data_IF_607018865915
#
_entry.id   IF_607018865915
#
_cell.length_a   1.000
_cell.length_b   1.000
_cell.length_c   1.000
_cell.angle_alpha   90.00
_cell.angle_beta   90.00
_cell.angle_gamma   90.00
#
_symmetry.space_group_name_H-M   'P 1'
#
loop_
_entity.id
_entity.type
_entity.pdbx_description
1 polymer ?
#
# COMPACT_ATOMS: atom_id res chain seq x y z
N UNK A 1 4.93 -16.42 -15.38
CA UNK A 1 3.93 -15.21 -14.92
C UNK A 1 3.12 -15.39 -13.87
N UNK A 2 2.74 -14.42 -13.59
CA UNK A 2 2.09 -14.65 -11.72
C UNK A 2 0.17 -13.74 -11.85
N UNK A 3 -0.80 -14.28 -11.68
CA UNK A 3 -1.76 -13.90 -11.71
C UNK A 3 -2.48 -13.78 -10.36
N UNK A 4 -2.75 -13.01 -9.75
CA UNK A 4 -3.39 -13.17 -8.27
C UNK A 4 -4.20 -12.36 -8.02
N UNK A 5 -5.03 -12.25 -6.93
CA UNK A 5 -5.75 -11.39 -6.30
C UNK A 5 -5.19 -11.45 -5.37
N UNK A 6 -5.16 -10.42 -4.34
CA UNK A 6 -4.05 -10.20 -3.28
C UNK A 6 -5.26 -9.05 -1.92
N UNK A 7 -6.03 -10.06 -0.98
CA UNK A 7 -6.51 -9.47 0.10
C UNK A 7 -5.79 -8.37 0.90
N UNK A 8 -6.23 -7.13 1.28
CA UNK A 8 -5.51 -6.07 2.22
C UNK A 8 -6.33 -6.65 3.48
N UNK A 9 -5.61 -6.39 4.64
CA UNK A 9 -6.37 -6.55 6.53
C UNK A 9 -6.36 -5.03 6.68
N UNK A 10 -7.04 -3.88 6.63
CA UNK A 10 -7.17 -3.10 7.23
C UNK A 10 -7.57 -3.14 8.51
N UNK A 11 -6.84 -2.21 9.34
CA UNK A 11 -7.34 -1.79 10.77
C UNK A 11 -8.27 -0.56 10.73
N UNK A 12 -9.27 -1.06 11.33
CA UNK A 12 -10.33 -0.05 12.02
C UNK A 12 -10.68 0.06 12.91
N UNK A 13 -11.75 1.49 12.73
CA UNK A 13 -11.88 1.41 14.50
C UNK A 13 -13.14 0.91 14.78
N UNK A 14 -13.14 0.09 16.03
CA UNK A 14 -14.14 -0.58 16.54
C UNK A 14 -14.93 -0.13 16.24
N UNK A 15 -16.46 -0.75 16.19
CA UNK A 15 -17.86 -0.68 16.34
C UNK A 15 -18.20 -0.38 17.23
N UNK A 16 -19.25 0.61 17.77
CA UNK A 16 -19.63 0.76 19.21
C UNK A 16 -18.87 2.02 19.66
N UNK A 17 -17.57 2.23 19.15
CA UNK A 17 -16.73 3.39 19.45
C UNK A 17 -17.22 4.80 19.35
N UNK A 18 -17.66 5.72 19.69
CA UNK A 18 -17.66 7.29 19.44
C UNK A 18 -16.47 8.15 18.79
N UNK A 19 -15.61 7.38 18.79
CA UNK A 19 -14.40 8.00 17.45
C UNK A 19 -14.77 8.01 16.13
N UNK A 20 -14.07 8.79 15.42
CA UNK A 20 -14.32 8.82 13.69
C UNK A 20 -13.38 9.96 13.52
N UNK A 21 -12.44 9.55 12.41
CA UNK A 21 -11.52 10.34 11.18
C UNK A 21 -12.54 11.84 11.18
N UNK A 22 -11.88 13.02 11.05
CA UNK A 22 -12.46 14.24 11.37
C UNK A 22 -11.97 14.20 9.51
N UNK A 23 -13.81 14.74 8.67
CA UNK A 23 -13.67 14.97 7.07
C UNK A 23 -12.74 15.84 7.20
N UNK A 24 -11.99 15.88 6.05
CA UNK A 24 -11.61 17.16 4.71
C UNK A 24 -12.28 18.12 4.94
N UNK A 25 -13.26 17.74 3.81
CA UNK A 25 -14.62 19.05 3.88
C UNK A 25 -15.09 19.19 4.64
N UNK A 26 -15.06 20.72 5.04
CA UNK A 26 -16.32 21.61 6.02
C UNK A 26 -17.55 21.11 5.09
N UNK A 27 -18.29 21.45 6.57
CA UNK A 27 -19.67 20.70 6.08
C UNK A 27 -20.85 21.85 4.84
N UNK A 28 -20.42 22.91 4.56
CA UNK A 28 -20.88 24.08 3.23
C UNK A 28 -20.17 23.07 1.71
N UNK A 29 -19.17 22.38 1.96
CA UNK A 29 -18.63 22.02 1.06
C UNK A 29 -18.74 20.36 0.39
N UNK A 30 -19.67 20.03 1.30
CA UNK A 30 -20.03 18.15 1.46
C UNK A 30 -21.33 18.61 0.48
N UNK A 31 -21.29 17.34 -0.60
CA UNK A 31 -22.00 16.99 -1.55
C UNK A 31 -22.71 16.14 -0.38
N UNK A 32 -24.19 15.68 -1.20
CA UNK A 32 -25.38 15.58 -0.63
C UNK A 32 -25.06 13.90 -0.04
N UNK A 33 -24.11 13.20 -0.63
CA UNK A 33 -23.97 12.00 -0.41
C UNK A 33 -22.65 11.30 0.59
N UNK A 34 -22.12 12.54 0.60
CA UNK A 34 -20.65 12.77 1.28
C UNK A 34 -20.58 12.10 2.96
N UNK A 35 -21.52 11.99 3.43
CA UNK A 35 -21.48 11.48 4.57
C UNK A 35 -21.53 10.17 4.74
N UNK A 36 -22.06 9.46 4.03
CA UNK A 36 -22.49 8.32 3.54
C UNK A 36 -21.46 7.15 2.59
N UNK A 37 -20.39 8.19 1.88
CA UNK A 37 -19.73 7.59 1.24
C UNK A 37 -18.28 7.81 1.56
N UNK A 38 -18.51 8.39 2.72
CA UNK A 38 -17.06 8.70 3.28
C UNK A 38 -16.30 7.71 4.06
N UNK A 39 -15.07 7.36 3.63
CA UNK A 39 -14.42 6.93 5.14
C UNK A 39 -13.91 7.40 6.53
N UNK A 40 -15.15 6.82 7.42
CA UNK A 40 -15.08 7.51 9.19
C UNK A 40 -14.09 6.51 9.47
N UNK A 41 -13.81 5.77 9.04
CA UNK A 41 -13.16 4.31 10.34
C UNK A 41 -11.95 3.28 10.59
N UNK A 42 -11.72 3.84 8.71
CA UNK A 42 -10.24 2.97 8.39
C UNK A 42 -9.38 3.44 9.21
N UNK A 43 -8.51 3.20 9.85
CA UNK A 43 -7.15 3.59 10.69
C UNK A 43 -5.85 3.12 9.35
N UNK A 44 -5.53 2.07 9.09
CA UNK A 44 -4.34 1.54 8.21
C UNK A 44 -5.44 0.74 7.04
N UNK A 45 -5.34 0.88 5.79
CA UNK A 45 -5.20 0.53 4.51
C UNK A 45 -5.10 -1.25 5.00
N UNK A 46 -3.62 -1.14 5.21
CA UNK A 46 -2.88 -2.98 5.16
C UNK A 46 -1.91 -2.58 5.83
N UNK A 47 -1.08 -3.50 6.50
CA UNK A 47 -0.33 -4.36 7.26
C UNK A 47 0.50 -4.90 6.58
N UNK A 48 2.27 -4.31 6.71
CA UNK A 48 2.47 -5.77 5.71
C UNK A 48 4.49 -5.25 6.84
N UNK A 49 5.19 -6.19 6.25
CA UNK A 49 6.61 -6.79 6.40
C UNK A 49 7.14 -5.79 5.32
N UNK A 50 7.76 -4.67 5.78
CA UNK A 50 9.12 -4.16 4.53
C UNK A 50 10.41 -3.94 5.59
N UNK A 51 11.41 -4.99 4.62
CA UNK A 51 12.38 -5.03 5.11
C UNK A 51 12.52 -5.85 6.54
N UNK A 52 13.23 -4.79 7.43
CA UNK A 52 13.23 -5.64 9.14
C UNK A 52 12.29 -4.62 9.76
N UNK A 53 10.78 -4.16 9.08
CA UNK A 53 9.68 -3.19 9.62
C UNK A 53 8.91 -3.94 9.50
N UNK A 54 7.77 -3.36 10.34
CA UNK A 54 6.34 -3.46 10.27
C UNK A 54 5.64 -2.14 9.89
N UNK A 55 5.09 -2.27 8.59
CA UNK A 55 4.86 -0.92 7.79
C UNK A 55 2.84 -1.05 7.95
N UNK A 56 2.37 0.15 8.37
CA UNK A 56 0.95 0.50 8.47
C UNK A 56 0.86 1.98 7.55
N UNK A 57 0.05 1.29 6.35
CA UNK A 57 -0.53 2.78 5.12
C UNK A 57 -1.96 3.00 5.26
N UNK A 58 -2.14 4.29 5.72
CA UNK A 58 -3.62 4.39 5.84
C UNK A 58 -4.04 5.98 5.19
N UNK A 59 -5.24 5.98 5.24
CA UNK A 59 -5.62 7.61 5.16
C UNK A 59 -4.80 8.58 5.77
N UNK A 60 -4.86 9.97 5.68
CA UNK A 60 -4.18 10.59 6.71
C UNK A 60 -5.04 10.36 8.15
N UNK A 61 -4.44 10.52 9.33
CA UNK A 61 -5.02 9.89 10.36
C UNK A 61 -5.55 11.25 10.91
N UNK A 62 -5.54 12.80 10.58
CA UNK A 62 -6.16 13.86 11.54
C UNK A 62 -5.97 13.50 13.01
N UNK A 63 -7.39 13.84 13.34
CA UNK A 63 -7.54 13.78 15.07
C UNK A 63 -7.29 12.53 15.50
N UNK A 64 -6.95 11.41 14.64
CA UNK A 64 -6.42 10.13 15.36
C UNK A 64 -5.24 10.16 15.78
N UNK A 65 -4.44 10.74 14.50
CA UNK A 65 -3.01 10.89 14.65
C UNK A 65 -2.30 11.26 15.93
N UNK A 66 -3.03 11.83 16.87
CA UNK A 66 -3.04 12.15 18.60
C UNK A 66 -2.78 10.60 19.65
N UNK A 67 -3.99 10.34 19.65
CA UNK A 67 -4.50 9.00 19.66
C UNK A 67 -3.53 7.65 19.39
N UNK A 68 -3.01 7.49 17.89
CA UNK A 68 -2.18 6.55 17.73
C UNK A 68 -1.07 6.95 18.25
N UNK A 69 -0.24 8.32 18.25
CA UNK A 69 1.05 8.41 18.60
C UNK A 69 1.25 8.37 20.37
N UNK A 70 0.01 7.91 21.00
CA UNK A 70 0.14 7.74 22.69
C UNK A 70 -0.66 6.86 22.82
N UNK A 71 -1.00 6.17 21.78
CA UNK A 71 -1.34 4.77 22.15
C UNK A 71 -0.36 3.91 22.70
N UNK A 72 -1.22 2.40 23.33
CA UNK A 72 0.13 1.40 23.75
C UNK A 72 0.13 0.28 22.33
N UNK A 73 0.79 0.31 22.07
CA UNK A 73 1.61 -0.76 20.78
C UNK A 73 1.57 -2.06 21.21
N UNK A 74 1.19 -2.86 20.41
CA UNK A 74 1.60 -4.79 20.56
C UNK A 74 1.63 -5.08 19.56
N UNK A 75 2.81 -6.17 19.63
CA UNK A 75 2.83 -7.02 18.48
C UNK A 75 2.46 -8.55 19.14
N UNK A 76 1.47 -9.17 18.33
CA UNK A 76 1.10 -10.60 18.96
C UNK A 76 0.74 -10.29 20.60
N UNK A 77 -0.28 -9.16 20.56
CA UNK A 77 -0.96 -9.19 22.26
C UNK A 77 0.86 -8.54 23.38
N UNK A 78 1.85 -8.34 23.03
CA UNK A 78 2.94 -8.21 23.68
C UNK A 78 3.41 -6.34 23.71
N UNK A 79 3.28 -5.99 24.57
CA UNK A 79 3.70 -4.19 24.44
C UNK A 79 5.15 -3.83 23.85
N UNK A 80 4.81 -3.38 22.96
CA UNK A 80 6.22 -2.62 22.17
C UNK A 80 6.10 -1.12 23.37
N UNK A 81 7.24 -0.90 23.44
CA UNK A 81 8.01 0.29 24.51
C UNK A 81 8.65 1.25 23.40
N UNK A 82 9.40 1.16 22.19
CA UNK A 82 9.95 1.89 21.24
C UNK A 82 8.45 2.80 20.93
N UNK A 83 8.80 3.99 20.20
CA UNK A 83 7.95 4.67 19.36
C UNK A 83 7.74 4.35 17.93
N UNK A 84 6.57 4.31 17.50
CA UNK A 84 6.21 4.46 15.89
C UNK A 84 7.06 5.49 15.54
N UNK A 85 7.41 5.72 13.79
CA UNK A 85 7.95 6.19 13.29
C UNK A 85 6.70 6.77 12.30
N UNK A 86 6.22 8.15 12.12
CA UNK A 86 5.71 8.96 11.35
C UNK A 86 5.70 9.42 10.44
N UNK A 87 5.07 9.07 8.64
CA UNK A 87 5.57 9.62 8.08
C UNK A 87 4.35 10.09 7.14
N UNK A 88 3.84 11.55 7.41
CA UNK A 88 2.92 12.10 6.63
C UNK A 88 3.22 12.71 5.41
N UNK A 89 2.28 12.36 4.33
CA UNK A 89 2.31 12.35 3.03
C UNK A 89 1.00 13.16 2.90
N UNK A 90 0.57 13.88 1.57
CA UNK A 90 -0.55 15.20 1.49
C UNK A 90 -2.20 14.03 1.47
N UNK A 91 -1.85 12.44 1.30
CA UNK A 91 -3.40 12.43 1.12
C UNK A 91 -3.15 10.76 2.31
N UNK A 92 -1.99 10.77 3.19
CA UNK A 92 -1.93 9.21 3.47
C UNK A 92 -0.82 8.95 4.35
N UNK A 93 -0.89 8.42 5.25
CA UNK A 93 -0.08 8.51 6.48
C UNK A 93 0.84 7.35 6.51
N UNK A 94 2.04 7.16 6.69
CA UNK A 94 2.53 5.97 6.88
C UNK A 94 3.09 5.94 8.56
N UNK A 95 2.97 5.03 8.74
CA UNK A 95 3.27 4.20 10.53
C UNK A 95 4.23 2.67 10.07
N UNK A 96 5.42 3.39 10.81
CA UNK A 96 6.04 1.97 11.04
C UNK A 96 6.77 1.64 12.36
N UNK A 97 7.18 0.27 12.55
CA UNK A 97 8.07 0.30 14.06
C UNK A 97 9.39 -0.73 12.96
N UNK A 98 10.21 -0.81 13.51
CA UNK A 98 11.59 -1.95 13.58
C UNK A 98 11.21 -3.02 14.42
N UNK A 99 11.52 -4.12 13.57
CA UNK A 99 11.97 -5.28 14.03
C UNK A 99 12.81 -5.52 14.65
N UNK A 100 12.83 -6.12 16.05
CA UNK A 100 14.69 -6.57 16.24
C UNK A 100 14.19 -8.56 15.97
N UNK A 101 16.25 -8.38 16.12
CA UNK A 101 16.38 -9.93 15.44
C UNK A 101 15.04 -11.10 16.30
N UNK A 102 15.20 -11.13 17.39
CA UNK A 102 14.21 -11.40 18.58
C UNK A 102 12.98 -12.03 17.62
N UNK A 103 12.16 -11.07 17.39
CA UNK A 103 10.88 -10.98 17.03
C UNK A 103 10.87 -11.41 15.25
N UNK A 104 11.86 -11.43 14.49
CA UNK A 104 11.90 -12.01 13.20
C UNK A 104 12.13 -13.56 13.59
N UNK A 105 13.18 -14.14 15.00
CA UNK A 105 13.77 -15.48 14.80
C UNK A 105 13.20 -16.34 15.91
N UNK A 106 11.92 -16.78 16.54
CA UNK A 106 11.55 -17.06 17.25
C UNK A 106 9.89 -17.37 17.10
N UNK A 107 8.98 -16.17 16.62
CA UNK A 107 7.40 -16.30 16.92
C UNK A 107 6.92 -15.17 15.64
N UNK A 108 6.47 -16.21 14.31
CA UNK A 108 5.77 -15.24 13.44
C UNK A 108 5.01 -14.23 13.79
N UNK A 109 5.61 -12.59 13.69
CA UNK A 109 4.21 -12.09 13.81
C UNK A 109 3.64 -11.51 12.80
N UNK A 110 1.98 -12.01 13.39
CA UNK A 110 1.02 -11.84 12.66
C UNK A 110 0.10 -10.81 12.95
N UNK A 111 0.02 -10.18 14.12
CA UNK A 111 -1.06 -9.45 14.67
C UNK A 111 -0.28 -8.10 14.91
N UNK A 112 -0.91 -6.92 14.51
CA UNK A 112 -0.40 -5.53 15.30
C UNK A 112 -1.46 -4.77 16.07
N UNK A 113 -1.31 -4.42 17.35
CA UNK A 113 -3.30 -3.85 17.86
C UNK A 113 -2.10 -2.38 18.53
N UNK A 114 -3.32 -1.44 18.53
CA UNK A 114 -2.95 0.03 19.10
C UNK A 114 -4.29 0.25 19.83
N UNK A 115 -3.97 0.47 21.13
CA UNK A 115 -4.80 0.79 22.15
C UNK A 115 -4.98 2.22 23.11
N UNK A 116 -5.93 3.03 23.20
CA UNK A 116 -5.79 3.96 24.06
C UNK A 116 -7.19 5.05 24.24
N UNK A 117 -7.00 4.32 25.55
CA UNK A 117 -8.66 4.87 26.06
C UNK A 117 -9.59 3.80 26.03
N UNK A 118 -10.51 4.29 25.24
CA UNK A 118 -11.69 3.03 24.36
C UNK A 118 -11.15 2.93 22.59
N UNK A 119 -10.30 3.53 22.17
CA UNK A 119 -9.80 2.99 21.08
C UNK A 119 -8.64 1.49 21.34
N UNK A 120 -9.68 0.53 20.74
CA UNK A 120 -8.47 -0.80 20.68
C UNK A 120 -8.62 -1.42 19.29
N UNK A 121 -7.55 -0.85 18.77
CA UNK A 121 -7.95 -1.74 17.05
C UNK A 121 -6.89 -2.92 17.13
N UNK A 122 -7.20 -3.69 16.30
CA UNK A 122 -6.01 -4.78 15.77
C UNK A 122 -5.77 -4.76 14.34
N UNK A 123 -4.84 -5.41 13.67
CA UNK A 123 -4.58 -5.83 12.68
C UNK A 123 -3.85 -6.84 12.35
N UNK A 124 -4.18 -7.45 11.37
CA UNK A 124 -3.23 -8.46 10.58
C UNK A 124 -1.63 -8.44 9.81
N UNK A 125 -0.81 -8.58 10.34
CA UNK A 125 0.64 -8.20 9.33
C UNK A 125 0.67 -9.38 8.00
N UNK A 126 0.93 -8.94 7.12
CA UNK A 126 0.27 -9.50 5.72
C UNK A 126 2.26 -9.67 5.21
N UNK A 127 2.66 -10.60 4.10
CA UNK A 127 3.70 -10.94 2.89
C UNK A 127 3.91 -9.50 2.64
N UNK A 128 4.92 -9.20 2.62
CA UNK A 128 5.45 -8.12 1.24
C UNK A 128 5.50 -8.93 0.01
N UNK A 129 4.10 -8.23 -0.68
CA UNK A 129 4.09 -8.90 -1.95
C UNK A 129 4.53 -8.23 -3.67
N UNK A 130 5.32 -6.60 -3.15
CA UNK A 130 6.09 -6.18 -3.98
C UNK A 130 7.20 -6.20 -5.06
N UNK A 131 7.74 -7.50 -4.77
CA UNK A 131 8.79 -8.15 -5.38
C UNK A 131 8.25 -9.51 -6.53
N UNK A 132 7.09 -9.50 -6.75
CA UNK A 132 6.57 -9.67 -7.57
C UNK A 132 6.56 -8.62 -8.81
N UNK A 133 7.02 -7.52 -8.80
CA UNK A 133 6.99 -6.44 -9.70
C UNK A 133 8.15 -6.11 -10.12
N UNK A 134 9.40 -7.32 -9.58
CA UNK A 134 10.48 -6.83 -9.51
C UNK A 134 11.43 -6.51 -10.95
N UNK A 135 11.60 -5.30 -11.34
CA UNK A 135 11.97 -5.71 -13.15
C UNK A 135 11.06 -5.09 -14.03
N UNK A 136 9.28 -5.25 -13.66
CA UNK A 136 8.57 -4.88 -14.31
C UNK A 136 8.19 -3.49 -14.81
N UNK A 137 7.58 -3.19 -15.81
CA UNK A 137 6.83 -1.86 -15.99
C UNK A 137 5.50 -2.32 -15.61
N UNK A 138 4.75 -1.84 -14.71
CA UNK A 138 3.70 -1.71 -14.12
C UNK A 138 2.96 -0.80 -14.24
N UNK A 139 2.00 -0.81 -15.05
CA UNK A 139 0.64 -0.07 -15.17
C UNK A 139 -0.37 -0.18 -13.67
N UNK A 140 -0.52 0.51 -13.19
CA UNK A 140 -1.27 1.12 -11.83
C UNK A 140 -2.94 1.84 -11.62
N UNK A 141 -4.04 1.30 -11.74
CA UNK A 141 -4.87 2.13 -11.32
C UNK A 141 -6.19 1.73 -10.44
N UNK A 142 -7.10 2.55 -10.55
CA UNK A 142 -7.90 2.24 -9.29
C UNK A 142 -9.89 2.09 -10.36
N UNK A 143 -10.48 1.12 -10.21
CA UNK A 143 -11.14 0.80 -10.88
C UNK A 143 -12.70 0.03 -10.52
N UNK A 144 -13.51 0.73 -11.33
CA UNK A 144 -15.37 0.56 -10.28
C UNK A 144 -15.90 0.46 -11.60
N UNK A 145 -16.80 -0.58 -11.68
CA UNK A 145 -17.60 -1.28 -13.09
C UNK A 145 -17.59 0.03 -14.19
N UNK A 146 -16.26 -0.63 -14.38
CA UNK A 146 -15.94 -0.10 -15.65
C UNK A 146 -16.10 -1.29 -16.53
N UNK A 147 -16.48 -1.40 -17.96
CA UNK A 147 -16.60 -2.46 -18.87
C UNK A 147 -15.37 -3.31 -19.06
N UNK A 148 -15.72 -4.85 -19.00
CA UNK A 148 -14.19 -5.37 -18.36
C UNK A 148 -13.61 -5.46 -19.78
N UNK A 149 -14.28 -5.22 -21.08
CA UNK A 149 -13.54 -5.04 -22.37
C UNK A 149 -12.53 -3.73 -23.09
N UNK A 150 -13.18 -2.47 -22.31
CA UNK A 150 -12.69 -1.53 -21.98
C UNK A 150 -11.21 -1.39 -21.63
N UNK A 151 -11.22 -2.36 -20.19
CA UNK A 151 -10.06 -2.30 -19.25
C UNK A 151 -9.27 -2.97 -20.11
N UNK A 152 -9.36 -4.11 -21.38
CA UNK A 152 -8.88 -5.20 -22.00
C UNK A 152 -8.25 -4.12 -22.88
N UNK A 153 -8.78 -3.20 -23.54
CA UNK A 153 -8.19 -2.70 -24.70
C UNK A 153 -7.66 -1.68 -24.21
N UNK A 154 -7.97 -0.93 -23.12
CA UNK A 154 -6.99 0.36 -22.31
C UNK A 154 -5.88 -0.16 -22.15
N UNK A 155 -5.93 -1.91 -21.53
CA UNK A 155 -4.19 -2.19 -21.28
C UNK A 155 -3.55 -2.47 -22.15
N UNK A 156 -4.46 -3.40 -22.91
CA UNK A 156 -3.98 -3.49 -24.57
C UNK A 156 -2.67 -2.20 -25.07
N UNK A 157 -3.46 -0.84 -25.13
CA UNK A 157 -3.07 0.38 -25.41
C UNK A 157 -1.65 0.88 -24.69
N UNK A 158 -1.64 0.62 -23.02
CA UNK A 158 -0.77 1.04 -22.79
C UNK A 158 0.58 0.46 -23.13
N UNK A 159 0.30 -1.33 -22.84
CA UNK A 159 1.31 -2.61 -23.36
C UNK A 159 1.71 -1.84 -25.08
N UNK A 160 1.29 -2.36 -25.96
CA UNK A 160 1.58 -1.33 -27.12
C UNK A 160 2.12 0.06 -27.15
N UNK A 161 2.04 1.05 -26.51
CA UNK A 161 2.60 2.38 -26.33
C UNK A 161 3.50 2.59 -25.51
N UNK A 162 3.59 1.87 -24.78
CA UNK A 162 4.68 2.14 -23.15
C UNK A 162 5.49 0.91 -23.25
N UNK A 163 5.10 0.00 -23.90
CA UNK A 163 5.95 -1.61 -22.99
C UNK A 163 5.94 -2.10 -21.85
N UNK A 164 4.57 -2.16 -21.15
CA UNK A 164 4.34 -2.41 -19.68
C UNK A 164 4.20 -3.92 -20.18
N UNK A 165 4.78 -4.90 -18.76
CA UNK A 165 4.42 -5.97 -18.94
C UNK A 165 4.18 -6.54 -17.57
N UNK A 166 3.28 -5.65 -16.84
CA UNK A 166 2.72 -6.07 -15.19
C UNK A 166 1.31 -5.06 -15.15
N UNK A 167 0.27 -5.39 -14.68
CA UNK A 167 -0.42 -5.05 -13.99
C UNK A 167 -1.10 -4.95 -12.70
N UNK A 168 -1.63 -3.74 -11.97
CA UNK A 168 -1.63 -4.30 -10.73
C UNK A 168 -3.15 -2.81 -10.63
N UNK A 169 -4.05 -3.35 -10.62
CA UNK A 169 -5.75 -3.04 -10.17
C UNK A 169 -6.21 -2.58 -9.28
N UNK A 170 -6.83 -2.25 -8.37
CA UNK A 170 -7.62 -2.03 -7.22
C UNK A 170 -9.15 -1.77 -7.76
N UNK A 171 -9.38 -2.68 -7.20
CA UNK A 171 -11.14 -2.89 -7.59
C UNK A 171 -11.97 -2.25 -6.54
N UNK A 172 -12.18 -1.30 -6.69
CA UNK A 172 -13.13 0.04 -5.78
C UNK A 172 -14.25 -0.71 -5.39
N UNK A 173 -14.78 -2.05 -4.75
CA UNK A 173 -16.05 -2.45 -5.13
C UNK A 173 -16.51 -2.50 -5.87
N UNK A 174 -16.54 -3.05 -7.24
CA UNK A 174 -17.46 -2.74 -8.51
C UNK A 174 -18.19 -4.42 -8.30
N UNK A 175 -19.84 -4.44 -8.84
CA UNK A 175 -20.87 -4.55 -8.64
C UNK A 175 -20.93 -5.53 -9.88
N UNK A 176 -20.58 -5.15 -11.05
CA UNK A 176 -20.37 -5.53 -12.23
C UNK A 176 -20.18 -6.65 -12.86
N UNK A 177 -18.92 -6.97 -12.09
CA UNK A 177 -18.15 -8.17 -11.92
C UNK A 177 -17.51 -8.56 -11.01
N UNK A 178 -16.91 -10.19 -10.96
CA UNK A 178 -16.46 -10.04 -9.84
C UNK A 178 -14.73 -10.31 -10.13
N UNK A 179 -13.93 -10.06 -9.48
CA UNK A 179 -12.32 -10.06 -8.87
C UNK A 179 -11.70 -11.12 -10.09
N UNK A 180 -12.16 -12.54 -10.10
CA UNK A 180 -11.81 -14.04 -10.84
C UNK A 180 -11.99 -12.59 -12.47
N UNK A 181 -12.90 -12.71 -12.76
CA UNK A 181 -13.65 -12.37 -14.66
C UNK A 181 -12.86 -11.13 -14.97
N UNK A 182 -12.51 -10.14 -13.99
CA UNK A 182 -11.20 -9.04 -14.44
C UNK A 182 -9.67 -9.89 -14.31
N UNK A 183 -9.68 -10.25 -13.36
CA UNK A 183 -8.27 -11.30 -13.55
C UNK A 183 -7.77 -11.68 -14.61
N UNK A 184 -9.33 -12.51 -15.54
CA UNK A 184 -8.65 -13.38 -16.40
C UNK A 184 -8.91 -12.43 -17.74
N UNK A 185 -9.64 -11.35 -17.19
CA UNK A 185 -9.30 -10.45 -18.51
C UNK A 185 -8.16 -10.07 -18.66
N UNK A 186 -7.25 -9.66 -17.36
CA UNK A 186 -5.69 -9.29 -17.81
C UNK A 186 -4.88 -10.65 -18.11
N UNK A 187 -5.08 -11.60 -17.63
CA UNK A 187 -4.34 -12.95 -17.81
C UNK A 187 -4.64 -13.51 -19.53
N UNK A 188 -5.75 -13.14 -19.99
CA UNK A 188 -5.70 -13.51 -21.43
C UNK A 188 -5.42 -12.44 -22.58
N UNK A 189 -4.23 -11.39 -21.79
CA UNK A 189 -3.25 -10.20 -22.51
C UNK A 189 -2.24 -10.81 -22.91
N UNK A 190 -2.06 -11.23 -24.31
CA UNK A 190 -0.64 -11.45 -24.43
C UNK A 190 0.47 -10.73 -24.05
N UNK A 191 1.70 -10.97 -23.74
CA UNK A 191 2.84 -9.80 -23.18
C UNK A 191 2.75 -9.30 -21.71
N UNK A 192 1.40 -9.83 -21.15
CA UNK A 192 1.29 -9.19 -19.50
C UNK A 192 1.57 -10.43 -19.19
N UNK A 193 3.35 -10.02 -18.25
CA UNK A 193 3.65 -10.85 -17.18
C UNK A 193 2.98 -11.63 -15.96
N UNK A 194 2.34 -10.66 -15.52
CA UNK A 194 2.11 -10.31 -14.13
C UNK A 194 0.90 -9.50 -13.91
N UNK A 195 -0.11 -10.38 -13.53
CA UNK A 195 -1.93 -9.43 -13.16
C UNK A 195 -2.08 -9.21 -11.76
N UNK A 196 -2.19 -8.43 -11.31
CA UNK A 196 -2.55 -8.82 -9.99
C UNK A 196 -3.95 -7.41 -9.37
N UNK A 197 -4.84 -7.92 -8.99
CA UNK A 197 -5.94 -7.27 -8.62
C UNK A 197 -6.18 -7.64 -6.73
N UNK A 198 -6.32 -6.31 -6.70
CA UNK A 198 -6.63 -5.67 -5.12
C UNK A 198 -8.06 -5.67 -4.97
N UNK A 199 -8.88 -6.29 -3.99
CA UNK A 199 -9.91 -5.40 -3.16
C UNK A 199 -9.80 -4.62 -2.66
N UNK A 200 -10.48 -3.10 -3.07
CA UNK A 200 -10.27 -2.02 -2.27
C UNK A 200 -11.97 -1.42 -1.73
N UNK A 201 -11.75 -2.10 -0.82
CA UNK A 201 -12.89 -1.62 0.08
C UNK A 201 -13.18 -0.34 0.84
N UNK A 202 -11.99 -0.02 1.21
CA UNK A 202 -11.54 1.38 2.45
C UNK A 202 -12.56 2.46 1.83
N UNK A 203 -12.72 3.00 0.38
CA UNK A 203 -13.08 4.13 0.53
C UNK A 203 -14.01 4.26 -0.51
N UNK A 204 -14.78 4.72 -0.71
CA UNK A 204 -16.35 5.06 -1.42
C UNK A 204 -16.08 6.59 -2.24
N UNK A 205 -15.98 7.41 -1.45
CA UNK A 205 -15.64 8.47 -1.57
C UNK A 205 -13.66 8.93 -1.41
N UNK A 206 -13.49 8.52 -2.77
CA UNK A 206 -12.06 9.41 -3.60
C UNK A 206 -12.59 10.52 -4.73
N UNK A 207 -12.83 11.72 -4.20
CA UNK A 207 -12.83 12.66 -5.17
C UNK A 207 -11.65 12.00 -6.39
N UNK A 208 -11.65 12.72 -7.50
CA UNK A 208 -10.99 11.62 -8.73
C UNK A 208 -9.46 12.38 -8.86
N UNK A 209 -9.00 13.23 -8.03
CA UNK A 209 -7.86 13.91 -7.68
C UNK A 209 -7.00 12.73 -7.29
N UNK A 210 -7.13 11.13 -6.95
CA UNK A 210 -6.17 9.88 -6.86
C UNK A 210 -5.78 10.01 -8.67
N UNK A 211 -6.36 10.53 -9.58
CA UNK A 211 -5.75 10.08 -10.86
C UNK A 211 -4.67 10.91 -11.27
N UNK A 212 -3.54 11.51 -10.60
CA UNK A 212 -2.64 12.14 -10.79
C UNK A 212 -1.33 11.56 -10.09
N UNK A 213 -1.56 11.26 -8.92
CA UNK A 213 -0.09 10.57 -8.11
C UNK A 213 -0.50 9.40 -6.85
N UNK A 214 -0.05 8.38 -7.77
CA UNK A 214 0.84 7.06 -7.30
C UNK A 214 0.55 7.30 -5.54
N UNK A 215 0.34 6.69 -4.97
CA UNK A 215 0.22 6.30 -3.49
C UNK A 215 0.66 5.16 -3.04
N UNK A 216 0.18 3.77 -3.57
CA UNK A 216 0.93 2.71 -3.83
C UNK A 216 2.33 2.79 -4.33
N UNK A 217 2.58 3.39 -5.51
CA UNK A 217 3.38 3.14 -6.38
C UNK A 217 4.65 3.85 -5.87
N UNK A 218 4.49 4.69 -5.07
CA UNK A 218 5.72 5.90 -4.34
C UNK A 218 6.28 4.54 -3.29
N UNK A 219 5.69 4.24 -2.54
CA UNK A 219 6.15 3.16 -1.83
C UNK A 219 6.89 1.72 -2.59
N UNK A 220 6.09 1.42 -3.44
CA UNK A 220 7.06 0.19 -4.55
C UNK A 220 8.22 0.58 -5.17
N UNK A 221 7.94 2.55 -5.60
CA UNK A 221 9.17 3.00 -6.27
C UNK A 221 10.22 3.53 -5.46
N UNK A 222 10.11 4.06 -4.18
CA UNK A 222 11.05 4.36 -3.18
C UNK A 222 11.89 3.01 -2.75
N UNK A 223 11.16 1.22 -2.32
CA UNK A 223 11.60 0.68 -2.07
C UNK A 223 12.80 -0.16 -3.41
N UNK A 224 12.09 0.39 -4.44
CA UNK A 224 13.40 -0.41 -6.02
C UNK A 224 13.77 0.71 -6.28
N UNK A 225 14.15 2.26 -6.00
CA UNK A 225 15.19 3.06 -6.26
C UNK A 225 15.82 2.89 -4.63
N UNK A 226 15.93 2.53 -3.78
CA UNK A 226 17.12 2.40 -2.34
C UNK A 226 17.72 1.04 -2.90
N UNK A 227 17.07 -0.25 -3.36
CA UNK A 227 17.94 -1.45 -3.76
C UNK A 227 18.86 -1.22 -4.89
N UNK A 228 18.16 0.18 -6.15
CA UNK A 228 19.42 0.38 -7.12
C UNK A 228 20.33 1.29 -6.82
N UNK A 229 20.18 1.73 -5.51
CA UNK A 229 21.09 2.92 -5.18
C UNK A 229 22.14 2.03 -4.39
N UNK A 230 21.78 1.28 -3.86
CA UNK A 230 22.83 0.33 -3.01
C UNK A 230 23.66 -0.44 -3.99
N UNK A 231 22.83 -1.30 -4.82
CA UNK A 231 23.60 -1.91 -6.26
C UNK A 231 24.61 -0.65 -6.58
N UNK A 232 24.10 -0.01 -6.95
CA UNK A 232 25.42 1.17 -8.13
C UNK A 232 26.53 1.77 -6.62
N UNK A 233 26.19 1.79 -5.61
CA UNK A 233 26.95 2.51 -4.87
C UNK A 233 28.54 1.18 -4.41
N UNK A 234 27.99 0.44 -4.68
CA UNK A 234 29.17 -0.68 -4.06
C UNK A 234 29.78 -1.37 -5.30
N UNK A 235 29.25 -1.54 -6.54
CA UNK A 235 29.77 -1.49 -7.93
C UNK A 235 30.41 -0.72 -8.96
N UNK A 236 30.15 0.73 -7.97
CA UNK A 236 30.91 2.37 -8.77
C UNK A 236 32.03 2.19 -7.87
N UNK A 237 32.17 1.75 -6.44
CA UNK A 237 33.38 1.62 -5.63
C UNK A 237 34.70 0.57 -6.04
N UNK A 238 34.11 -0.64 -6.49
CA UNK A 238 34.84 -1.20 -7.33
C UNK A 238 35.48 -1.13 -8.65
N UNK A 239 34.48 0.04 -9.17
CA UNK A 239 35.61 0.22 -10.87
C UNK A 239 36.16 1.37 -10.53
N UNK A 240 36.07 1.97 -9.49
CA UNK A 240 37.02 3.38 -9.19
C UNK A 240 38.18 3.40 -8.82
N UNK A 241 38.03 2.10 -7.90
CA UNK A 241 39.12 1.70 -7.23
C UNK A 241 40.30 1.02 -9.01
N UNK A 242 39.69 0.03 -9.52
CA UNK A 242 40.12 -0.33 -10.60
C UNK A 242 40.89 0.52 -11.83
N UNK A 243 40.50 2.05 -11.98
CA UNK A 243 40.94 2.80 -12.65
C UNK A 243 41.74 3.14 -12.29
N UNK A 244 42.07 3.97 -11.34
CA UNK A 244 42.73 4.43 -10.01
C UNK A 244 44.63 3.79 -9.85
N UNK A 245 44.04 2.11 -9.84
CA UNK A 245 45.46 2.24 -9.96
C UNK A 245 46.05 1.63 -11.71
N UNK A 246 45.35 2.16 -12.51
CA UNK A 246 45.94 1.94 -14.04
C UNK A 246 46.39 3.76 -14.64
N UNK A 247 46.28 4.59 -13.76
CA UNK A 247 46.92 5.61 -13.69
C UNK A 247 48.18 6.11 -12.90
N UNK A 248 48.50 4.83 -12.14
CA UNK A 248 49.46 5.40 -11.79
C UNK A 248 50.97 4.27 -11.86
N UNK A 249 50.89 4.05 -12.73
CA UNK A 249 52.06 2.71 -13.20
C UNK A 249 52.46 3.28 -14.66
#
# INVERSE_FOLDING_TARGET
MTFKIIEITPMLIPYGVNTSRRAPRPLNERQKDYVENYDYKTVFYDIFYSENNVCMVGPNLRNLESIINIGKWSINGFLRRDEPKFKSMWKVDNVSFELNYGELSGNPVNQFGVSCGWLDCDGKIQPNESAIFSGKKVLVSINKNNNLACIKDWIIFYQRTHGIDAVLLYDNDSTEYTMYELLDVIKDIEGIDVGVVVPWVCVKILPLVILFFNVLVFMLINTIYMFNYCLKTSCEKKFLNLKLKKIRA
#
